data_IF_667548557741
#
_entry.id   IF_667548557741
#
_cell.length_a   1.000
_cell.length_b   1.000
_cell.length_c   1.000
_cell.angle_alpha   90.00
_cell.angle_beta   90.00
_cell.angle_gamma   90.00
#
_symmetry.space_group_name_H-M   'P 1'
#
loop_
_entity.id
_entity.type
_entity.pdbx_description
1 polymer ?
#
# COMPACT_ATOMS: atom_id res chain seq x y z
N UNK A 1 48.71 -3.69 4.01
CA UNK A 1 47.23 -4.43 3.78
C UNK A 1 47.46 -4.71 2.40
N UNK A 2 46.94 -5.13 1.80
CA UNK A 2 47.29 -5.23 0.41
C UNK A 2 46.49 -4.96 -0.65
N UNK A 3 46.15 -4.49 -1.90
CA UNK A 3 45.24 -3.69 -2.28
C UNK A 3 43.68 -4.43 -2.72
N UNK A 4 44.04 -5.43 -3.42
CA UNK A 4 43.02 -6.47 -3.26
C UNK A 4 41.94 -6.50 -1.90
N UNK A 5 42.59 -6.62 -0.70
CA UNK A 5 41.91 -7.18 0.22
C UNK A 5 40.94 -5.92 0.66
N UNK A 6 41.65 -4.78 0.22
CA UNK A 6 40.31 -3.53 0.32
C UNK A 6 39.15 -3.43 -0.85
N UNK A 7 39.56 -4.10 -2.19
CA UNK A 7 38.61 -3.86 -3.09
C UNK A 7 37.85 -5.28 -2.44
N UNK A 8 38.13 -6.44 -2.36
CA UNK A 8 37.22 -7.63 -1.33
C UNK A 8 35.97 -6.96 -0.24
N UNK A 9 36.68 -6.01 0.59
CA UNK A 9 35.80 -5.66 1.85
C UNK A 9 34.61 -4.68 1.12
N UNK A 10 35.02 -3.72 0.39
CA UNK A 10 34.38 -2.63 -0.34
C UNK A 10 32.97 -3.32 -1.25
N UNK A 11 33.50 -4.56 -1.82
CA UNK A 11 32.56 -5.51 -2.73
C UNK A 11 31.41 -6.32 -2.25
N UNK A 12 31.90 -6.77 -0.39
CA UNK A 12 31.02 -7.13 0.14
C UNK A 12 29.92 -6.71 0.91
N UNK A 13 30.75 -4.85 1.12
CA UNK A 13 29.99 -4.31 2.13
C UNK A 13 28.85 -3.54 0.84
N UNK A 14 29.09 -3.58 -0.66
CA UNK A 14 27.76 -3.54 -1.89
C UNK A 14 27.22 -4.41 -2.23
N UNK A 15 27.41 -5.76 -2.28
CA UNK A 15 26.69 -7.32 -2.45
C UNK A 15 25.59 -7.39 -1.70
N UNK A 16 25.59 -7.34 -0.35
CA UNK A 16 24.72 -7.18 0.48
C UNK A 16 23.06 -6.51 0.29
N UNK A 17 22.45 -6.95 -0.24
CA UNK A 17 20.83 -6.56 0.23
C UNK A 17 20.68 -5.17 0.33
N UNK A 18 19.61 -4.53 0.15
CA UNK A 18 18.74 -3.15 0.33
C UNK A 18 18.99 -3.07 2.03
N UNK A 19 20.14 -2.20 2.24
CA UNK A 19 20.25 -1.82 4.16
C UNK A 19 18.86 -1.71 4.62
N UNK A 20 18.66 -2.21 6.17
CA UNK A 20 17.29 -1.72 6.65
C UNK A 20 16.95 -0.11 6.47
N UNK A 21 17.97 0.55 6.35
CA UNK A 21 17.61 2.19 6.23
C UNK A 21 17.45 2.19 4.38
N UNK A 22 17.58 1.40 3.71
CA UNK A 22 17.47 1.58 2.04
C UNK A 22 16.06 1.12 1.76
N UNK A 23 15.95 0.14 2.32
CA UNK A 23 14.41 -0.95 2.28
C UNK A 23 13.20 0.63 3.14
N UNK A 24 13.82 0.88 4.07
CA UNK A 24 12.64 2.02 4.86
C UNK A 24 12.60 3.56 4.03
N UNK A 25 13.55 4.12 3.28
CA UNK A 25 13.63 5.17 2.22
C UNK A 25 12.67 4.69 0.96
N UNK A 26 12.71 3.46 0.90
CA UNK A 26 11.93 3.01 -0.37
C UNK A 26 10.97 2.80 0.02
N UNK A 27 10.27 2.61 0.14
CA UNK A 27 8.79 2.50 1.43
C UNK A 27 8.47 4.11 1.61
N UNK A 28 9.21 4.77 1.75
CA UNK A 28 8.59 5.93 3.07
C UNK A 28 8.20 7.05 1.37
N UNK A 29 8.68 6.37 0.06
CA UNK A 29 8.51 7.06 -1.18
C UNK A 29 7.50 6.91 -2.06
N UNK A 30 7.17 5.34 -1.45
CA UNK A 30 5.91 5.22 -1.93
C UNK A 30 4.59 5.20 -1.85
N UNK A 31 4.69 5.82 -0.68
CA UNK A 31 3.63 5.77 0.54
C UNK A 31 2.79 7.38 0.56
N UNK A 32 3.38 8.34 -0.34
CA UNK A 32 2.89 9.26 0.16
C UNK A 32 1.76 10.51 -0.13
N UNK A 33 0.98 10.10 -1.57
CA UNK A 33 -0.45 10.67 -1.73
C UNK A 33 -1.19 10.11 -0.81
N UNK A 34 -1.73 8.97 -0.11
CA UNK A 34 -2.50 8.90 0.77
C UNK A 34 -2.04 9.33 2.27
N UNK A 35 -0.93 9.26 2.50
CA UNK A 35 -0.12 9.89 3.69
C UNK A 35 -0.48 11.08 4.06
N UNK A 36 0.24 11.93 3.15
CA UNK A 36 -0.29 13.34 2.13
C UNK A 36 -1.74 13.86 2.59
N UNK A 37 -2.90 12.83 2.32
CA UNK A 37 -4.21 13.26 2.22
C UNK A 37 -4.50 12.86 3.99
N UNK A 38 -4.16 11.96 4.72
CA UNK A 38 -4.35 11.71 6.16
C UNK A 38 -3.82 13.11 6.80
N UNK A 39 -2.25 13.93 6.68
CA UNK A 39 -1.70 14.85 7.15
C UNK A 39 -2.93 15.87 6.91
N UNK A 40 -3.49 16.12 5.68
CA UNK A 40 -4.09 17.27 5.72
C UNK A 40 -5.52 17.33 6.47
N UNK A 41 -5.69 16.01 6.28
CA UNK A 41 -7.16 15.89 7.77
C UNK A 41 -7.05 15.81 9.08
N UNK A 42 -5.21 15.58 9.43
CA UNK A 42 -5.20 15.72 10.96
C UNK A 42 -5.26 16.97 10.91
N UNK A 43 -4.73 18.11 10.27
CA UNK A 43 -4.43 19.39 10.30
C UNK A 43 -5.99 20.15 10.44
N UNK A 44 -6.98 19.71 9.72
CA UNK A 44 -8.26 20.47 9.38
C UNK A 44 -8.74 20.01 10.79
N UNK A 45 -8.55 19.21 11.46
CA UNK A 45 -9.34 18.51 12.74
C UNK A 45 -8.46 19.34 14.02
N UNK A 46 -7.09 19.46 13.47
CA UNK A 46 -7.02 20.11 15.31
C UNK A 46 -7.16 21.57 14.99
N UNK A 47 -7.26 22.26 14.00
CA UNK A 47 -8.17 23.98 13.44
C UNK A 47 -9.69 23.40 14.42
N UNK A 48 -9.79 22.87 13.68
CA UNK A 48 -11.47 22.46 14.07
C UNK A 48 -11.84 22.42 15.65
N UNK A 49 -10.81 21.46 16.18
CA UNK A 49 -10.63 21.02 17.72
C UNK A 49 -10.46 22.68 18.69
N UNK A 50 -9.52 23.35 18.12
CA UNK A 50 -9.18 24.48 18.45
C UNK A 50 -10.15 25.92 18.42
N UNK A 51 -11.07 25.56 17.29
CA UNK A 51 -12.16 26.64 16.77
C UNK A 51 -13.33 26.55 17.73
N UNK A 52 -13.31 25.08 18.19
CA UNK A 52 -14.67 24.58 19.07
C UNK A 52 -14.16 24.43 20.48
N UNK A 53 -12.72 24.94 21.00
CA UNK A 53 -12.61 24.59 22.14
C UNK A 53 -12.41 23.65 22.84
N UNK A 54 -12.49 22.16 22.38
CA UNK A 54 -12.60 20.62 22.56
C UNK A 54 -11.70 20.07 22.75
N UNK A 55 -11.53 18.90 23.44
CA UNK A 55 -10.06 18.17 23.65
C UNK A 55 -10.45 17.45 22.86
N UNK A 56 -9.24 16.21 22.10
CA UNK A 56 -9.23 15.35 21.57
C UNK A 56 -9.71 14.45 22.59
N UNK A 57 -10.20 14.17 23.39
CA UNK A 57 -10.92 13.33 24.39
C UNK A 57 -12.06 13.12 24.50
N UNK A 58 -12.62 14.99 24.29
CA UNK A 58 -14.15 15.05 24.22
C UNK A 58 -14.60 15.06 22.66
N UNK A 59 -13.67 14.97 21.72
CA UNK A 59 -13.59 14.17 19.94
C UNK A 59 -13.81 12.79 20.46
N UNK A 60 -13.17 12.36 20.96
CA UNK A 60 -13.27 10.75 21.28
C UNK A 60 -14.75 10.33 21.45
N UNK A 61 -15.15 11.01 22.71
CA UNK A 61 -16.35 11.03 23.26
C UNK A 61 -17.87 11.12 22.47
N UNK A 62 -17.49 12.34 21.50
CA UNK A 62 -18.33 12.75 20.21
C UNK A 62 -19.03 11.22 19.77
N UNK A 63 -17.35 10.94 19.03
CA UNK A 63 -17.53 10.33 17.78
C UNK A 63 -17.65 8.48 18.11
N UNK A 64 -17.74 8.29 19.57
CA UNK A 64 -17.59 6.94 19.54
C UNK A 64 -16.16 6.04 19.41
N UNK A 65 -15.44 6.79 19.04
CA UNK A 65 -13.87 6.32 18.69
C UNK A 65 -13.21 6.18 19.86
N UNK A 66 -12.50 5.42 20.03
CA UNK A 66 -11.00 5.02 20.80
C UNK A 66 -10.10 6.03 20.72
N UNK A 67 -9.83 6.53 22.04
CA UNK A 67 -9.07 8.15 22.34
C UNK A 67 -7.51 7.60 21.32
N UNK A 68 -7.61 6.47 21.27
CA UNK A 68 -5.85 5.67 20.72
C UNK A 68 -6.03 6.07 19.63
N UNK A 69 -7.01 5.85 18.45
CA UNK A 69 -7.46 5.72 17.25
C UNK A 69 -7.22 7.39 16.87
N UNK A 70 -7.74 8.32 17.61
CA UNK A 70 -8.02 9.80 17.22
C UNK A 70 -6.29 10.43 17.58
N UNK A 71 -5.97 10.02 18.52
CA UNK A 71 -4.60 10.09 18.53
C UNK A 71 -3.78 9.68 17.43
N UNK A 72 -4.31 8.62 17.09
CA UNK A 72 -2.81 8.14 15.74
C UNK A 72 -3.97 9.10 14.59
N UNK A 73 -4.58 9.45 14.29
CA UNK A 73 -5.61 10.09 13.38
C UNK A 73 -4.43 11.56 13.27
N UNK A 74 -5.05 11.88 14.42
CA UNK A 74 -4.10 13.63 14.40
C UNK A 74 -2.87 13.16 14.32
N UNK A 75 -2.20 12.28 13.77
CA UNK A 75 -0.74 12.12 13.59
C UNK A 75 -0.32 11.79 12.15
N UNK A 76 -1.65 11.76 11.49
CA UNK A 76 -1.52 11.96 9.95
C UNK A 76 -0.82 10.59 9.52
N UNK A 77 -1.08 9.33 10.03
CA UNK A 77 -0.23 8.11 10.05
C UNK A 77 -1.11 7.04 9.39
N UNK A 78 -2.40 7.59 9.44
CA UNK A 78 -3.70 6.18 9.80
C UNK A 78 -4.54 6.18 8.29
N UNK A 79 -4.72 5.28 7.87
CA UNK A 79 -5.70 5.40 6.88
C UNK A 79 -6.93 5.18 7.28
N UNK A 80 -7.83 6.26 7.03
CA UNK A 80 -9.41 6.56 7.58
C UNK A 80 -9.89 5.73 7.03
N UNK A 81 -10.90 5.04 7.48
CA UNK A 81 -12.52 4.75 6.98
C UNK A 81 -13.48 6.06 6.51
N UNK A 82 -14.09 5.79 5.57
CA UNK A 82 -15.26 6.60 5.35
C UNK A 82 -16.10 6.96 6.19
N UNK A 83 -16.45 5.83 7.04
CA UNK A 83 -17.00 5.87 8.24
C UNK A 83 -16.30 6.72 9.28
N UNK A 84 -15.32 6.30 9.48
CA UNK A 84 -14.95 7.60 10.58
C UNK A 84 -14.52 8.81 10.49
N UNK A 85 -14.40 9.16 8.90
CA UNK A 85 -14.71 11.05 8.51
C UNK A 85 -15.60 11.16 8.50
N UNK A 86 -16.80 10.40 8.11
CA UNK A 86 -18.40 11.02 8.12
C UNK A 86 -18.19 11.02 9.64
N UNK A 87 -18.32 10.43 10.57
CA UNK A 87 -17.99 10.83 12.38
C UNK A 87 -17.46 11.87 12.35
N UNK A 88 -16.71 12.34 11.96
CA UNK A 88 -15.85 13.47 12.57
C UNK A 88 -16.46 14.70 12.00
N UNK A 89 -16.67 14.39 10.73
CA UNK A 89 -17.48 15.96 9.87
C UNK A 89 -18.98 16.17 10.99
N UNK A 90 -19.62 15.05 11.71
CA UNK A 90 -20.38 15.37 11.76
C UNK A 90 -20.01 15.86 13.62
N UNK A 91 -19.60 15.45 14.16
CA UNK A 91 -19.17 16.06 15.39
C UNK A 91 -18.70 17.27 15.17
N UNK A 92 -17.93 17.81 14.40
CA UNK A 92 -17.12 19.05 14.36
C UNK A 92 -18.01 19.94 13.56
N UNK A 93 -18.93 19.93 12.28
CA UNK A 93 -19.90 20.64 11.85
C UNK A 93 -18.61 20.89 10.80
N UNK A 94 -17.70 20.68 10.00
CA UNK A 94 -16.63 20.34 8.93
C UNK A 94 -16.66 19.25 8.31
N UNK A 95 -16.56 20.22 6.69
CA UNK A 95 -16.27 18.95 5.83
C UNK A 95 -14.38 18.68 5.18
N UNK A 96 -14.26 17.57 5.13
CA UNK A 96 -13.11 16.95 5.44
C UNK A 96 -12.58 16.36 3.96
N UNK A 97 -13.66 15.84 3.15
CA UNK A 97 -13.60 15.11 1.84
C UNK A 97 -14.55 16.08 1.10
N UNK A 98 -14.17 16.81 -0.35
CA UNK A 98 -14.71 16.90 -0.79
C UNK A 98 -15.33 16.15 -2.37
N UNK A 99 -16.27 15.69 -2.62
CA UNK A 99 -16.84 15.26 -4.07
C UNK A 99 -17.17 16.20 -5.32
N UNK A 100 -16.31 15.94 -5.83
CA UNK A 100 -16.69 17.13 -7.34
C UNK A 100 -18.06 16.69 -7.95
N UNK A 101 -18.58 17.62 -8.13
CA UNK A 101 -19.78 17.76 -9.09
C UNK A 101 -19.79 17.25 -10.13
N UNK A 102 -19.19 17.28 -11.04
CA UNK A 102 -18.26 16.95 -12.70
C UNK A 102 -17.31 16.78 -12.53
N UNK A 103 -17.04 15.37 -13.86
CA UNK A 103 -15.44 15.34 -13.73
C UNK A 103 -15.37 15.53 -15.25
N UNK A 104 -14.54 15.80 -16.23
CA UNK A 104 -14.69 15.65 -17.35
C UNK A 104 -13.31 14.95 -17.71
N UNK A 105 -13.47 13.60 -18.19
CA UNK A 105 -12.57 12.77 -19.24
C UNK A 105 -12.30 13.14 -20.07
N UNK A 106 -10.81 13.90 -20.57
CA UNK A 106 -10.44 13.52 -21.69
C UNK A 106 -9.99 12.66 -22.48
N UNK A 107 -10.30 12.57 -23.59
CA UNK A 107 -10.32 11.26 -24.53
C UNK A 107 -8.49 10.78 -24.59
N UNK A 108 -7.48 11.27 -23.78
CA UNK A 108 -6.17 10.94 -23.98
C UNK A 108 -5.96 10.37 -22.77
N UNK A 109 -6.92 10.38 -21.19
CA UNK A 109 -6.66 9.75 -19.99
C UNK A 109 -7.18 8.32 -20.31
N UNK A 110 -8.28 8.19 -21.33
CA UNK A 110 -9.18 6.49 -21.83
C UNK A 110 -8.42 6.03 -22.00
N UNK A 111 -7.52 6.65 -22.87
CA UNK A 111 -6.81 5.72 -23.75
C UNK A 111 -5.76 4.87 -22.95
N UNK A 112 -4.88 5.67 -22.08
CA UNK A 112 -3.73 5.15 -21.57
C UNK A 112 -4.48 4.30 -20.29
N UNK A 113 -5.67 4.17 -19.75
CA UNK A 113 -6.19 2.99 -19.21
C UNK A 113 -6.14 1.90 -19.81
N UNK A 114 -7.00 1.39 -21.12
CA UNK A 114 -6.63 0.41 -22.03
C UNK A 114 -5.31 -0.25 -22.10
N UNK A 115 -4.47 0.48 -22.41
CA UNK A 115 -3.09 -0.38 -22.50
C UNK A 115 -2.50 -0.85 -21.59
N UNK A 116 -2.69 -1.03 -19.97
CA UNK A 116 -2.54 -1.61 -19.18
C UNK A 116 -3.35 -3.34 -18.65
N UNK A 117 -4.43 -3.42 -19.35
CA UNK A 117 -5.63 -4.32 -19.07
C UNK A 117 -5.35 -5.19 -20.71
N UNK A 118 -4.73 -5.42 -21.83
CA UNK A 118 -4.26 -5.66 -22.73
C UNK A 118 -3.08 -6.67 -22.49
N UNK A 119 -2.04 -5.95 -21.69
CA UNK A 119 -0.70 -6.83 -21.39
C UNK A 119 -1.21 -7.78 -20.32
N UNK A 120 -2.12 -7.95 -19.56
CA UNK A 120 -2.05 -9.19 -18.31
C UNK A 120 -3.50 -10.10 -18.99
N UNK A 121 -3.79 -10.33 -19.98
CA UNK A 121 -4.41 -11.27 -21.05
C UNK A 121 -3.43 -11.81 -21.59
N UNK A 122 -2.03 -11.23 -22.19
CA UNK A 122 -1.34 -12.02 -22.97
C UNK A 122 -0.41 -13.20 -22.44
N UNK A 123 -0.13 -13.10 -20.97
CA UNK A 123 0.67 -14.26 -20.33
C UNK A 123 0.06 -15.18 -19.80
N UNK A 124 -1.43 -15.40 -20.23
CA UNK A 124 -2.27 -16.51 -19.18
C UNK A 124 -2.46 -17.95 -20.82
N UNK A 125 -1.51 -17.62 -22.07
CA UNK A 125 -1.53 -18.62 -23.06
C UNK A 125 -0.15 -19.04 -22.81
N UNK A 126 0.82 -18.99 -22.44
CA UNK A 126 2.47 -20.04 -22.25
C UNK A 126 2.74 -21.06 -21.09
N UNK A 127 1.21 -21.68 -21.00
CA UNK A 127 2.09 -22.72 -19.64
C UNK A 127 1.33 -23.89 -19.95
N UNK A 128 0.49 -24.65 -21.51
CA UNK A 128 0.51 -25.86 -21.87
C UNK A 128 1.08 -26.34 -22.51
N UNK A 129 2.42 -25.98 -22.89
CA UNK A 129 2.69 -27.68 -23.67
C UNK A 129 3.94 -28.13 -23.27
N UNK A 130 3.21 -29.81 -23.12
CA UNK A 130 4.96 -30.44 -23.04
C UNK A 130 5.55 -31.02 -21.47
N UNK A 131 4.83 -31.77 -21.17
CA UNK A 131 6.25 -33.20 -21.01
C UNK A 131 5.46 -34.10 -20.05
N UNK A 132 5.11 -35.18 -21.36
CA UNK A 132 4.78 -36.77 -21.18
C UNK A 132 6.00 -36.92 -22.50
N UNK A 133 7.06 -37.79 -21.93
CA UNK A 133 7.12 -39.38 -22.78
C UNK A 133 7.49 -40.11 -21.51
N UNK A 134 6.61 -41.25 -21.51
CA UNK A 134 6.27 -42.52 -21.93
C UNK A 134 7.58 -43.56 -21.65
N UNK A 135 7.79 -44.64 -20.98
CA UNK A 135 8.23 -45.87 -21.07
C UNK A 135 9.62 -46.52 -20.74
N UNK A 136 9.86 -47.51 -19.61
CA UNK A 136 10.47 -48.53 -19.52
C UNK A 136 10.16 -49.49 -18.34
N UNK A 137 9.73 -50.52 -18.66
CA UNK A 137 9.94 -51.99 -17.92
C UNK A 137 10.28 -51.81 -16.50
N UNK A 138 9.16 -52.83 -15.64
CA UNK A 138 9.52 -54.21 -14.87
C UNK A 138 8.32 -54.90 -15.20
N UNK A 139 8.41 -55.96 -15.80
CA UNK A 139 7.54 -56.81 -15.83
C UNK A 139 7.95 -58.17 -14.89
N UNK A 140 7.26 -58.56 -13.60
CA UNK A 140 7.84 -59.66 -13.20
C UNK A 140 6.59 -60.26 -12.87
N UNK A 141 5.61 -61.58 -13.18
CA UNK A 141 4.87 -62.31 -13.31
C UNK A 141 4.80 -63.24 -12.11
N UNK A 142 3.67 -63.25 -11.05
CA UNK A 142 3.67 -64.55 -10.32
C UNK A 142 2.37 -65.14 -11.04
N UNK A 143 2.48 -66.52 -10.84
CA UNK A 143 1.32 -67.42 -11.00
C UNK A 143 1.10 -68.36 -12.02
N UNK A 144 1.80 -69.51 -11.38
CA UNK A 144 0.76 -70.80 -11.37
C UNK A 144 0.32 -71.73 -12.50
N UNK A 145 0.93 -72.91 -12.67
CA UNK A 145 0.90 -74.15 -13.08
C UNK A 145 1.28 -74.51 -14.50
#
# INVERSE_FOLDING_TARGET
>A
MTRNNLKQKIDDALSRQPSRWMEKALRDEAKEAWQERSADIAVLILGALEANGISQKDLAAKTGVSPQQVSKLLKGNENLTLETIGKLEAALGILLIAIPESVSWTEAELNTAQVQKKSASRMRETKTLRSTPQGCAAEKVDGVQ
#
